data_IF_660595560735
#
_entry.id   IF_660595560735
#
_cell.length_a   1.000
_cell.length_b   1.000
_cell.length_c   1.000
_cell.angle_alpha   90.00
_cell.angle_beta   90.00
_cell.angle_gamma   90.00
#
_symmetry.space_group_name_H-M   'P 1'
#
loop_
_entity.id
_entity.type
_entity.pdbx_description
1 polymer ?
#
# COMPACT_ATOMS: atom_id res chain seq x y z
N UNK A 1 -21.30 -0.13 15.06
CA UNK A 1 -21.19 -1.16 15.47
C UNK A 1 -19.88 -1.75 15.58
N UNK A 2 -18.88 -1.97 16.39
CA UNK A 2 -17.44 -2.43 16.42
C UNK A 2 -17.81 -3.54 16.02
N UNK A 3 -17.11 -4.11 14.95
CA UNK A 3 -17.29 -5.80 14.34
C UNK A 3 -15.85 -6.29 15.15
N UNK A 4 -16.77 -7.31 15.92
CA UNK A 4 -15.65 -8.24 16.80
C UNK A 4 -13.98 -9.07 15.42
N UNK A 5 -13.12 -9.03 16.20
CA UNK A 5 -12.00 -9.71 15.16
C UNK A 5 -12.29 -11.06 15.17
N UNK A 6 -11.53 -11.57 14.01
CA UNK A 6 -11.03 -12.75 13.88
C UNK A 6 -10.02 -13.67 14.32
N UNK A 7 -10.43 -14.38 15.65
CA UNK A 7 -9.10 -15.22 15.91
C UNK A 7 -9.08 -16.48 15.14
N UNK A 8 -7.55 -16.84 15.22
CA UNK A 8 -6.63 -17.98 14.78
C UNK A 8 -5.93 -18.29 15.43
N UNK A 9 -5.25 -19.36 14.92
CA UNK A 9 -3.58 -19.74 15.79
C UNK A 9 -3.04 -20.49 14.78
N UNK A 10 -2.34 -20.05 14.08
CA UNK A 10 -1.69 -20.44 13.01
C UNK A 10 0.20 -20.62 13.57
N UNK A 11 0.58 -21.48 12.42
CA UNK A 11 2.17 -21.67 13.00
C UNK A 11 2.56 -20.78 11.71
N UNK A 12 3.50 -20.02 12.04
CA UNK A 12 4.48 -19.32 11.19
C UNK A 12 5.56 -19.81 10.24
N UNK A 13 5.29 -19.56 9.06
CA UNK A 13 6.34 -20.42 8.29
C UNK A 13 7.12 -19.42 7.43
N UNK A 14 8.32 -20.06 6.86
CA UNK A 14 9.38 -18.99 6.00
C UNK A 14 9.23 -19.31 4.52
N UNK A 15 8.99 -17.71 3.59
CA UNK A 15 9.05 -18.26 2.31
C UNK A 15 10.44 -17.43 1.55
N UNK A 16 11.31 -17.53 1.40
CA UNK A 16 12.74 -16.98 1.34
C UNK A 16 13.00 -16.27 2.88
N UNK A 17 13.08 -15.26 2.69
CA UNK A 17 13.44 -14.44 3.91
C UNK A 17 12.40 -13.52 4.61
N UNK A 18 11.11 -13.93 4.57
CA UNK A 18 9.95 -13.32 4.92
C UNK A 18 9.15 -14.03 5.38
N UNK A 19 8.22 -14.05 6.55
CA UNK A 19 7.18 -15.17 7.74
C UNK A 19 6.07 -14.63 6.93
N UNK A 20 5.11 -15.67 6.72
CA UNK A 20 3.92 -15.31 6.88
C UNK A 20 3.43 -17.06 7.48
N UNK A 21 2.09 -16.20 7.89
CA UNK A 21 0.90 -17.06 8.49
C UNK A 21 -0.07 -17.29 7.16
N UNK A 22 -0.86 -18.14 7.13
CA UNK A 22 -1.67 -18.30 5.75
C UNK A 22 -3.35 -18.31 6.97
N UNK A 23 -4.21 -17.44 6.28
CA UNK A 23 -5.62 -17.13 6.76
C UNK A 23 -6.12 -18.22 6.54
N UNK A 24 -7.27 -18.31 7.51
CA UNK A 24 -8.42 -19.09 6.90
C UNK A 24 -9.24 -18.88 6.03
N UNK A 25 -9.71 -19.69 4.86
CA UNK A 25 -10.89 -19.60 4.13
C UNK A 25 -12.31 -18.70 4.42
N UNK A 26 -12.02 -19.46 5.57
CA UNK A 26 -13.64 -18.71 5.79
C UNK A 26 -13.79 -17.41 7.06
N UNK A 27 -12.34 -17.16 7.29
CA UNK A 27 -11.91 -15.54 7.62
C UNK A 27 -11.60 -14.76 6.80
N UNK A 28 -10.98 -15.08 6.05
CA UNK A 28 -11.20 -14.50 4.24
C UNK A 28 -11.95 -14.01 3.84
N UNK A 29 -13.01 -14.58 3.59
CA UNK A 29 -14.38 -14.57 3.20
C UNK A 29 -15.27 -13.52 4.25
N UNK A 30 -15.40 -13.73 5.09
CA UNK A 30 -15.90 -12.98 6.12
C UNK A 30 -15.52 -11.60 5.95
N UNK A 31 -14.09 -11.21 6.07
CA UNK A 31 -13.44 -10.28 5.77
C UNK A 31 -13.51 -9.75 3.61
N UNK A 32 -14.01 -10.08 3.37
CA UNK A 32 -14.33 -9.70 1.85
C UNK A 32 -15.80 -9.46 1.57
N UNK A 33 -16.49 -10.40 2.18
CA UNK A 33 -17.64 -9.68 2.21
C UNK A 33 -18.05 -8.54 3.18
N UNK A 34 -17.16 -8.13 3.81
CA UNK A 34 -17.04 -7.03 4.43
C UNK A 34 -16.91 -5.67 3.87
N UNK A 35 -15.60 -5.84 3.64
CA UNK A 35 -14.72 -5.22 2.74
C UNK A 35 -16.12 -4.80 1.48
N UNK A 36 -16.98 -5.76 0.68
CA UNK A 36 -17.60 -5.39 -0.84
C UNK A 36 -18.75 -4.37 0.03
N UNK A 37 -19.60 -5.07 1.79
CA UNK A 37 -20.66 -4.13 2.03
C UNK A 37 -20.16 -2.69 2.48
N UNK A 38 -18.71 -2.60 2.78
CA UNK A 38 -18.68 -1.02 3.09
C UNK A 38 -18.35 -0.50 1.63
N UNK A 39 -17.95 -0.83 0.82
CA UNK A 39 -18.19 0.21 -0.84
C UNK A 39 -19.30 0.52 -1.25
N UNK A 40 -20.33 -0.73 -0.75
CA UNK A 40 -21.55 -0.60 -1.28
C UNK A 40 -22.59 0.81 -0.83
N UNK A 41 -22.30 1.62 0.71
CA UNK A 41 -23.13 2.62 0.54
C UNK A 41 -22.29 3.56 -0.71
N UNK A 42 -21.63 3.48 -1.43
CA UNK A 42 -21.23 4.45 -2.48
C UNK A 42 -21.63 4.24 -3.85
N UNK A 43 -22.18 3.54 -4.01
CA UNK A 43 -22.88 2.92 -5.58
C UNK A 43 -23.84 1.83 -5.49
N UNK A 44 -25.12 2.41 -5.56
CA UNK A 44 -26.24 1.02 -5.76
C UNK A 44 -25.72 0.62 -7.16
N UNK A 45 -25.37 -0.37 -7.99
CA UNK A 45 -25.80 -1.53 -9.34
C UNK A 45 -24.99 -2.44 -9.01
N UNK A 46 -26.45 -3.11 -9.79
CA UNK A 46 -26.61 -4.79 -10.02
C UNK A 46 -25.43 -5.68 -9.34
N UNK A 47 -26.53 -6.72 -9.40
CA UNK A 47 -25.96 -8.35 -8.99
C UNK A 47 -24.39 -8.58 -9.90
N UNK A 48 -23.64 -8.15 -10.12
CA UNK A 48 -22.49 -8.79 -10.64
C UNK A 48 -21.76 -9.48 -9.81
N UNK A 49 -21.47 -10.72 -9.82
CA UNK A 49 -20.25 -10.98 -8.48
C UNK A 49 -19.22 -10.61 -8.94
N UNK A 50 -18.77 -9.91 -7.73
CA UNK A 50 -18.10 -8.90 -7.45
C UNK A 50 -16.39 -9.85 -7.41
N UNK A 51 -15.71 -9.36 -8.44
CA UNK A 51 -13.84 -10.43 -7.97
C UNK A 51 -13.63 -10.38 -7.30
N UNK A 52 -12.83 -11.34 -6.72
CA UNK A 52 -11.97 -11.24 -5.33
C UNK A 52 -10.99 -10.40 -5.20
N UNK A 53 -10.74 -9.56 -4.07
CA UNK A 53 -9.82 -8.60 -4.49
C UNK A 53 -8.66 -9.15 -3.79
N UNK A 54 -7.51 -8.14 -5.31
CA UNK A 54 -6.39 -8.72 -5.01
C UNK A 54 -5.58 -8.65 -3.26
N UNK A 55 -6.27 -7.42 -2.41
CA UNK A 55 -5.58 -6.95 -1.50
C UNK A 55 -6.44 -6.75 -0.28
N UNK A 56 -6.78 -7.54 1.04
CA UNK A 56 -7.51 -6.88 1.89
C UNK A 56 -6.73 -6.24 3.04
N UNK A 57 -6.76 -4.68 3.36
CA UNK A 57 -6.83 -4.20 4.12
C UNK A 57 -7.40 -5.36 5.58
N UNK A 58 -6.25 -4.95 6.30
CA UNK A 58 -6.74 -5.64 7.73
C UNK A 58 -5.80 -4.39 8.69
N UNK A 59 -6.55 -4.48 10.05
CA UNK A 59 -5.88 -4.35 11.62
C UNK A 59 -5.90 -6.15 11.70
N UNK A 60 -4.42 -6.19 12.10
CA UNK A 60 -3.97 -7.43 12.56
C UNK A 60 -3.06 -7.25 13.67
N UNK A 61 -3.66 -7.89 14.83
CA UNK A 61 -3.39 -8.54 16.20
C UNK A 61 -2.67 -9.69 16.49
N UNK A 62 -0.92 -9.63 16.42
CA UNK A 62 -0.19 -10.92 16.65
C UNK A 62 0.07 -10.44 18.31
N UNK A 63 -0.33 -11.94 18.75
CA UNK A 63 -0.32 -12.25 20.18
C UNK A 63 -0.83 -10.50 20.26
N UNK A 64 -0.06 -9.73 21.28
CA UNK A 64 -0.29 -8.42 21.95
C UNK A 64 0.17 -7.40 20.92
N UNK A 65 0.30 -7.80 19.66
CA UNK A 65 1.18 -6.50 18.97
C UNK A 65 0.31 -6.23 17.88
N UNK A 66 -0.62 -4.99 18.00
CA UNK A 66 -1.34 -4.83 16.46
C UNK A 66 -1.19 -4.00 15.88
N UNK A 67 -1.33 -3.82 14.27
CA UNK A 67 -0.67 -3.15 12.88
C UNK A 67 -1.54 -3.38 12.08
N UNK A 68 -1.44 -2.31 10.82
CA UNK A 68 -2.54 -1.79 10.44
C UNK A 68 -1.32 -2.47 8.97
N UNK A 69 -1.96 -3.56 8.27
CA UNK A 69 -1.34 -3.99 7.12
C UNK A 69 -2.13 -4.56 6.06
N UNK A 70 -2.22 -5.59 5.36
CA UNK A 70 -2.86 -5.83 4.14
C UNK A 70 -2.58 -7.40 3.96
N UNK A 71 -3.86 -8.37 3.56
CA UNK A 71 -3.56 -9.59 3.37
C UNK A 71 -3.46 -9.76 2.18
N UNK A 72 -2.35 -10.26 1.28
CA UNK A 72 -1.65 -10.66 0.26
C UNK A 72 -2.24 -12.03 -0.30
N UNK A 73 -2.72 -12.06 -1.70
CA UNK A 73 -2.76 -13.47 -2.84
C UNK A 73 -2.13 -14.39 -2.52
N UNK A 74 -2.09 -15.83 -1.76
CA UNK A 74 -1.51 -16.76 -2.00
C UNK A 74 -1.55 -18.00 -2.99
N UNK A 75 -2.78 -18.01 -3.75
CA UNK A 75 -3.34 -18.38 -5.00
C UNK A 75 -4.40 -19.58 -4.49
N UNK A 76 -4.83 -19.29 -5.48
CA UNK A 76 -6.92 -20.86 -5.76
C UNK A 76 -7.60 -19.60 -4.52
N UNK A 77 -7.58 -18.63 -4.88
CA UNK A 77 -8.30 -18.04 -3.41
C UNK A 77 -8.19 -17.96 -1.94
N UNK A 78 -6.94 -17.99 -1.44
CA UNK A 78 -6.08 -18.11 -0.22
C UNK A 78 -5.27 -16.61 -0.21
N UNK A 79 -5.45 -16.73 1.12
CA UNK A 79 -4.57 -15.17 1.75
C UNK A 79 -3.61 -15.68 2.26
N UNK A 80 -2.84 -14.73 2.33
CA UNK A 80 -1.93 -14.73 3.72
C UNK A 80 -1.45 -13.66 4.29
N UNK A 81 -1.15 -13.54 5.62
CA UNK A 81 -0.72 -11.80 6.18
C UNK A 81 0.79 -12.22 6.62
N UNK A 82 1.76 -11.51 6.08
CA UNK A 82 3.47 -11.14 5.79
C UNK A 82 3.73 -10.91 7.92
N UNK A 83 3.95 -11.53 8.41
CA UNK A 83 4.68 -11.37 9.54
C UNK A 83 5.75 -10.47 9.39
N UNK A 84 5.89 -8.81 9.48
CA UNK A 84 7.09 -7.90 9.87
C UNK A 84 8.10 -8.48 10.54
N UNK A 85 9.45 -7.65 10.63
CA UNK A 85 10.13 -7.65 12.01
C UNK A 85 9.37 -7.39 13.26
N UNK A 86 8.76 -6.19 12.82
CA UNK A 86 8.18 -5.32 13.86
C UNK A 86 7.49 -5.93 14.53
N UNK A 87 6.28 -6.75 13.79
CA UNK A 87 5.07 -7.60 14.44
C UNK A 87 6.16 -9.14 15.20
N UNK A 88 7.59 -9.42 14.56
CA UNK A 88 8.45 -10.88 15.60
C UNK A 88 8.13 -10.32 16.35
N UNK A 89 9.74 -9.17 16.41
CA UNK A 89 9.64 -8.31 17.30
C UNK A 89 9.12 -8.28 18.45
N UNK A 90 7.94 -7.67 18.31
CA UNK A 90 6.90 -7.42 19.78
C UNK A 90 6.16 -8.65 20.07
N UNK A 91 5.82 -9.47 19.14
CA UNK A 91 5.43 -10.98 19.38
C UNK A 91 6.09 -12.28 19.90
N UNK A 92 7.75 -11.78 20.07
CA UNK A 92 8.39 -12.85 20.54
C UNK A 92 8.30 -13.70 19.79
N UNK A 93 7.98 -13.75 18.41
CA UNK A 93 8.00 -15.49 17.91
C UNK A 93 8.83 -15.17 16.16
N UNK A 94 9.06 -16.58 15.58
CA UNK A 94 9.58 -16.54 14.66
C UNK A 94 9.44 -17.95 13.62
N UNK A 95 9.78 -18.48 12.60
CA UNK A 95 9.53 -19.19 12.08
C UNK A 95 9.66 -21.08 12.47
N UNK A 96 8.17 -21.31 12.60
CA UNK A 96 8.15 -22.72 13.30
C UNK A 96 7.31 -22.21 14.95
N UNK A 97 6.91 -20.97 15.37
CA UNK A 97 5.95 -20.87 16.30
C UNK A 97 4.31 -20.67 15.94
N UNK A 98 4.06 -21.26 16.85
CA UNK A 98 2.23 -21.01 17.09
C UNK A 98 1.90 -19.75 17.47
N UNK A 99 1.12 -18.70 17.30
CA UNK A 99 0.94 -17.49 17.24
C UNK A 99 -0.49 -17.05 17.71
N UNK A 100 -1.16 -16.47 18.27
CA UNK A 100 -2.28 -15.70 18.35
C UNK A 100 -2.41 -15.10 17.33
N UNK A 101 -3.04 -14.68 16.01
CA UNK A 101 -3.37 -13.78 15.39
C UNK A 101 -5.23 -13.55 15.67
N UNK A 102 -5.43 -11.94 15.26
CA UNK A 102 -6.54 -11.49 14.99
C UNK A 102 -6.41 -10.12 14.12
N UNK A 103 -8.12 -10.83 13.13
CA UNK A 103 -7.86 -9.83 12.26
C UNK A 103 -9.22 -9.23 12.39
N UNK A 104 -8.79 -7.95 11.84
CA UNK A 104 -10.09 -6.79 11.36
C UNK A 104 -10.06 -5.93 10.44
N UNK A 105 -11.23 -5.99 9.58
CA UNK A 105 -11.24 -4.92 8.89
C UNK A 105 -11.04 -3.81 8.84
N UNK A 106 -9.90 -3.32 8.04
CA UNK A 106 -9.50 -1.83 8.20
C UNK A 106 -9.83 -0.84 7.28
N UNK A 107 -11.05 -0.05 7.40
CA UNK A 107 -11.77 0.78 7.00
C UNK A 107 -11.06 1.81 7.10
N UNK A 108 -10.49 2.43 8.12
CA UNK A 108 -9.95 3.70 8.04
C UNK A 108 -9.34 3.86 7.42
N UNK A 109 -9.25 5.39 6.60
CA UNK A 109 -8.34 6.16 5.80
C UNK A 109 -7.20 5.89 6.04
N UNK A 110 -6.26 6.17 4.91
CA UNK A 110 -4.36 5.26 5.11
C UNK A 110 -3.75 6.72 4.77
N UNK A 111 -4.57 7.81 4.95
CA UNK A 111 -4.06 8.89 4.02
C UNK A 111 -2.43 9.79 5.04
N UNK A 112 -1.72 9.95 4.34
CA UNK A 112 -0.30 10.47 4.83
C UNK A 112 -0.42 12.12 4.78
N UNK A 113 0.01 12.63 5.72
CA UNK A 113 -0.63 14.06 5.53
C UNK A 113 0.55 14.42 4.45
N UNK A 114 -0.08 15.65 3.88
CA UNK A 114 1.89 16.15 2.99
C UNK A 114 2.85 17.10 3.91
N UNK A 115 3.66 17.17 3.90
CA UNK A 115 4.42 17.96 4.40
C UNK A 115 4.68 19.43 3.96
N UNK A 116 4.55 20.30 4.74
CA UNK A 116 4.64 22.02 4.58
C UNK A 116 5.70 22.32 3.69
N UNK A 117 7.11 21.53 3.51
CA UNK A 117 7.89 21.87 3.04
C UNK A 117 7.42 21.54 1.44
N UNK A 118 6.84 20.03 1.06
CA UNK A 118 6.09 19.49 -0.02
C UNK A 118 5.14 20.29 -0.35
N UNK A 119 4.43 21.14 0.39
CA UNK A 119 3.17 22.06 -0.01
C UNK A 119 3.88 23.27 -0.96
N UNK A 120 4.77 23.53 -0.12
CA UNK A 120 5.39 24.92 -0.45
C UNK A 120 6.28 24.56 -2.32
N UNK A 121 7.09 23.67 -2.28
CA UNK A 121 7.64 22.80 -3.39
C UNK A 121 6.72 23.18 -4.50
N UNK A 122 5.94 21.89 -4.14
CA UNK A 122 4.16 21.88 -4.99
C UNK A 122 3.62 23.32 -5.59
N UNK A 123 3.01 24.18 -4.74
CA UNK A 123 2.80 25.40 -5.39
C UNK A 123 3.63 26.17 -6.32
N UNK A 124 5.02 26.29 -5.87
CA UNK A 124 5.87 26.35 -7.34
C UNK A 124 5.79 26.03 -8.41
N UNK A 125 5.47 24.53 -8.34
CA UNK A 125 5.10 23.57 -9.60
C UNK A 125 4.06 22.91 -9.96
N UNK A 126 3.10 24.59 -10.54
CA UNK A 126 1.60 23.95 -10.72
C UNK A 126 0.91 22.83 -11.58
N UNK A 127 2.11 22.77 -12.81
CA UNK A 127 1.78 21.53 -13.22
C UNK A 127 2.11 20.24 -12.37
N UNK A 128 2.72 19.74 -12.03
CA UNK A 128 3.54 18.91 -10.58
C UNK A 128 2.20 18.97 -9.63
N UNK A 129 1.83 19.94 -9.34
CA UNK A 129 0.47 19.93 -8.03
C UNK A 129 -0.43 19.19 -8.67
N UNK A 130 -1.17 19.68 -10.07
CA UNK A 130 -2.20 19.14 -10.81
C UNK A 130 -1.73 17.62 -11.22
N UNK A 131 -0.45 16.84 -11.39
CA UNK A 131 -0.43 15.57 -11.44
C UNK A 131 -0.44 14.56 -10.09
N UNK A 132 -0.43 15.44 -9.58
CA UNK A 132 0.10 14.59 -7.81
C UNK A 132 -1.09 14.57 -7.21
N UNK A 133 -2.20 16.06 -7.02
CA UNK A 133 -3.82 15.74 -7.04
C UNK A 133 -4.69 14.38 -7.50
N UNK A 134 -3.94 13.94 -9.22
CA UNK A 134 -4.44 13.18 -9.94
C UNK A 134 -4.58 12.12 -9.42
N UNK A 135 -3.05 11.60 -8.92
CA UNK A 135 -2.44 10.25 -8.31
C UNK A 135 -3.87 9.18 -7.97
N UNK A 136 -3.56 8.20 -8.10
CA UNK A 136 -4.64 7.49 -6.93
C UNK A 136 -3.95 7.60 -5.42
N UNK A 137 -4.97 7.10 -4.78
CA UNK A 137 -4.49 7.39 -3.36
C UNK A 137 -3.63 6.50 -3.17
N UNK A 138 -3.32 5.37 -2.97
CA UNK A 138 -2.26 4.08 -2.97
C UNK A 138 -1.07 5.15 -3.53
N UNK A 139 -0.93 5.20 -4.64
CA UNK A 139 0.08 6.29 -5.31
C UNK A 139 0.87 7.65 -4.46
N UNK A 140 -0.41 8.12 -4.31
CA UNK A 140 -0.10 9.40 -3.90
C UNK A 140 0.75 9.13 -2.05
N UNK A 141 0.08 7.90 -1.67
CA UNK A 141 0.31 7.38 0.34
C UNK A 141 1.94 7.08 -0.70
N UNK A 142 2.51 6.71 -1.04
CA UNK A 142 3.55 5.61 -1.31
C UNK A 142 4.78 6.49 -1.41
N UNK A 143 4.49 7.64 -2.76
CA UNK A 143 4.84 9.20 -3.06
C UNK A 143 5.78 9.84 -1.68
N UNK A 144 4.34 9.75 -1.14
CA UNK A 144 4.44 10.75 0.28
C UNK A 144 5.56 9.63 2.02
N UNK A 145 5.23 8.38 1.96
CA UNK A 145 6.09 7.79 2.49
C UNK A 145 7.49 7.90 2.15
N UNK A 146 7.65 7.99 0.80
CA UNK A 146 9.06 7.99 0.47
C UNK A 146 9.99 9.02 0.78
N UNK A 147 9.22 10.29 0.34
CA UNK A 147 9.12 11.51 0.74
C UNK A 147 9.68 11.61 2.45
N UNK A 148 8.99 11.14 3.45
CA UNK A 148 9.09 11.29 4.73
C UNK A 148 10.43 10.67 5.09
N UNK A 149 10.30 9.70 4.51
CA UNK A 149 12.17 8.57 4.27
C UNK A 149 13.56 9.39 4.95
N UNK A 150 13.28 10.79 4.17
CA UNK A 150 14.28 11.08 3.63
C UNK A 150 14.38 12.08 5.12
N UNK A 151 15.44 11.97 6.03
CA UNK A 151 15.90 12.75 7.70
C UNK A 151 16.74 13.68 7.49
N UNK A 152 17.65 13.73 6.56
CA UNK A 152 18.48 14.76 6.65
C UNK A 152 18.10 15.69 5.31
N UNK A 153 18.03 17.13 5.67
CA UNK A 153 17.93 18.24 4.58
C UNK A 153 18.77 17.96 3.14
N UNK A 154 19.98 17.58 3.19
CA UNK A 154 20.40 17.05 1.83
C UNK A 154 19.76 15.97 1.04
N UNK A 155 19.24 14.59 2.07
CA UNK A 155 18.64 14.16 1.33
C UNK A 155 17.11 14.42 0.67
N UNK A 156 16.57 15.00 1.48
CA UNK A 156 15.03 16.02 1.59
C UNK A 156 15.28 16.46 0.08
N UNK A 157 16.25 17.22 -0.89
CA UNK A 157 16.46 18.17 -1.51
C UNK A 157 16.35 16.98 -2.79
N UNK A 158 17.32 15.88 -2.40
CA UNK A 158 17.10 15.13 -3.68
C UNK A 158 15.98 14.36 -4.07
N UNK A 159 15.42 13.46 -2.58
CA UNK A 159 13.67 13.31 -2.87
C UNK A 159 13.15 13.97 -3.54
N UNK A 160 12.85 15.70 -3.06
CA UNK A 160 12.06 16.55 -3.78
C UNK A 160 12.65 16.51 -5.07
N UNK A 161 13.29 17.23 -5.79
CA UNK A 161 13.84 16.76 -7.18
C UNK A 161 13.37 15.61 -7.84
N UNK A 162 13.54 13.96 -7.35
CA UNK A 162 13.33 12.78 -8.01
C UNK A 162 11.71 12.91 -8.08
N UNK A 163 10.93 13.27 -7.01
CA UNK A 163 9.56 13.82 -6.72
C UNK A 163 8.86 14.47 -8.05
N UNK A 164 9.43 15.31 -8.34
CA UNK A 164 9.22 16.68 -9.34
C UNK A 164 9.55 15.95 -10.56
N UNK A 165 10.26 15.02 -10.87
CA UNK A 165 10.91 14.77 -11.45
C UNK A 165 9.73 13.27 -12.17
N UNK A 166 9.61 12.52 -11.78
CA UNK A 166 8.38 11.55 -11.74
C UNK A 166 7.26 12.14 -11.51
N UNK A 167 7.04 13.41 -11.25
CA UNK A 167 5.56 14.27 -11.85
C UNK A 167 5.41 14.58 -12.95
N UNK A 168 6.55 15.13 -13.46
CA UNK A 168 6.70 15.62 -14.59
C UNK A 168 6.52 14.60 -15.83
N UNK A 169 7.15 13.37 -15.72
CA UNK A 169 7.45 12.40 -16.54
C UNK A 169 5.68 11.63 -16.61
N UNK A 170 5.28 11.94 -15.30
CA UNK A 170 3.57 11.18 -15.70
C UNK A 170 2.63 12.23 -16.74
N UNK A 171 2.95 13.44 -16.15
CA UNK A 171 2.41 14.61 -17.19
C UNK A 171 2.98 14.30 -18.88
N UNK A 172 4.24 13.97 -19.18
CA UNK A 172 4.58 14.05 -20.26
C UNK A 172 4.24 12.10 -20.45
N UNK A 173 3.54 11.50 -19.76
CA UNK A 173 2.89 10.13 -20.36
C UNK A 173 1.65 10.59 -21.13
N UNK A 174 0.73 11.11 -20.22
CA UNK A 174 -0.25 11.52 -20.30
C UNK A 174 -0.68 12.67 -21.52
N UNK A 175 0.21 13.79 -21.83
CA UNK A 175 -0.28 14.15 -23.21
C UNK A 175 1.10 13.99 -23.96
N UNK A 176 1.34 12.85 -24.76
CA UNK A 176 2.41 12.80 -26.18
C UNK A 176 2.29 13.95 -26.78
N UNK A 177 2.22 14.95 -27.10
CA UNK A 177 1.78 16.05 -27.49
C UNK A 177 3.33 17.09 -27.03
N UNK A 178 3.59 16.63 -25.38
CA UNK A 178 4.57 17.51 -24.67
C UNK A 178 5.99 16.65 -24.60
N UNK A 179 5.84 14.92 -25.36
CA UNK A 179 7.44 14.56 -24.77
C UNK A 179 8.11 15.51 -25.88
N UNK A 180 9.36 15.58 -25.22
CA UNK A 180 10.69 16.41 -25.66
C UNK A 180 11.18 15.29 -26.92
N UNK A 181 11.54 15.65 -28.33
CA UNK A 181 11.30 15.14 -29.78
C UNK A 181 13.13 14.62 -28.77
N UNK A 182 13.04 12.89 -29.00
CA UNK A 182 14.44 12.23 -28.91
C UNK A 182 15.55 12.85 -29.50
N UNK A 183 16.64 12.80 -28.84
CA UNK A 183 17.55 13.39 -29.22
C UNK A 183 18.10 12.27 -30.15
N UNK A 184 18.42 12.98 -31.38
CA UNK A 184 18.99 12.30 -32.69
C UNK A 184 20.13 11.59 -32.08
N UNK A 185 20.43 10.06 -32.12
CA UNK A 185 21.27 8.84 -32.15
C UNK A 185 22.64 10.06 -31.93
N UNK A 186 23.91 9.96 -31.49
CA UNK A 186 24.89 10.13 -31.43
C UNK A 186 25.60 9.47 -32.38
N UNK A 187 26.02 9.70 -33.74
CA UNK A 187 26.70 9.07 -34.51
C UNK A 187 27.84 8.64 -33.55
N UNK A 188 27.89 6.79 -33.81
CA UNK A 188 29.01 6.17 -33.01
C UNK A 188 29.59 6.05 -34.42
N UNK A 189 30.40 6.85 -34.90
CA UNK A 189 31.36 6.57 -36.08
C UNK A 189 32.82 7.17 -35.06
N UNK A 190 33.67 6.32 -34.87
CA UNK A 190 34.98 6.08 -34.89
C UNK A 190 35.53 5.32 -33.68
#
# INVERSE_FOLDING_TARGET
MVRQPKKFLPTIYKIWMMRHVDVPPEIADALIKQLHSSKHTAAASKKRKQPTPKHIPVVATVNHCSTRTTLVPAGAGRFRLQINTALRKAGGADAGDVISVALQLDTAPRDVPVPAELTSVLKQHPKARKEFEQLPPGHRRQLLLYYLRAKSPKARGHVTERFLDHLHERALLRHPKLKPKPKPAADRRN
#
